data_IF_207249812317
#
_entry.id   IF_207249812317
#
_cell.length_a   1.000
_cell.length_b   1.000
_cell.length_c   1.000
_cell.angle_alpha   90.00
_cell.angle_beta   90.00
_cell.angle_gamma   90.00
#
_symmetry.space_group_name_H-M   'P 1'
#
loop_
_entity.id
_entity.type
_entity.pdbx_description
1 polymer ?
#
# COMPACT_ATOMS: atom_id res chain seq x y z
N UNK A 1 7.59 -18.23 -5.30
CA UNK A 1 6.96 -17.23 -6.07
C UNK A 1 5.33 -17.62 -5.81
N UNK A 2 4.74 -17.96 -6.52
CA UNK A 2 3.13 -18.50 -6.07
C UNK A 2 2.96 -17.88 -5.02
N UNK A 3 2.63 -18.24 -3.73
CA UNK A 3 2.61 -18.16 -2.23
C UNK A 3 2.69 -16.54 -2.23
N UNK A 4 3.61 -15.46 -2.99
CA UNK A 4 3.87 -13.89 -2.43
C UNK A 4 2.32 -13.60 -3.63
N UNK A 5 2.40 -14.28 -4.63
CA UNK A 5 1.52 -14.12 -5.78
C UNK A 5 -0.11 -13.89 -5.24
N UNK A 6 -0.09 -15.09 -4.51
CA UNK A 6 -1.65 -15.74 -3.95
C UNK A 6 -1.68 -14.74 -2.41
N UNK A 7 -1.20 -14.41 -1.51
CA UNK A 7 -0.53 -13.80 -0.42
C UNK A 7 -1.33 -12.28 -0.83
N UNK A 8 -0.06 -11.69 -2.30
CA UNK A 8 -0.90 -10.11 -2.55
C UNK A 8 -2.31 -9.95 -3.26
N UNK A 9 -3.01 -11.24 -3.77
CA UNK A 9 -3.90 -11.20 -4.53
C UNK A 9 -4.85 -11.57 -2.91
N UNK A 10 -4.83 -12.37 -1.97
CA UNK A 10 -5.56 -12.30 -0.44
C UNK A 10 -5.88 -10.96 -0.07
N UNK A 11 -4.33 -10.19 0.13
CA UNK A 11 -4.85 -8.97 0.63
C UNK A 11 -4.92 -7.70 0.02
N UNK A 12 -5.36 -7.94 -1.37
CA UNK A 12 -5.92 -7.14 -1.85
C UNK A 12 -7.29 -7.24 -2.30
N UNK A 13 -7.76 -8.43 -2.52
CA UNK A 13 -9.50 -8.88 -1.81
C UNK A 13 -9.70 -8.42 -0.73
N UNK A 14 -9.14 -8.46 0.28
CA UNK A 14 -10.04 -8.15 1.92
C UNK A 14 -9.64 -6.84 1.68
N UNK A 15 -8.94 -6.19 1.07
CA UNK A 15 -8.98 -4.69 0.94
C UNK A 15 -10.21 -4.26 0.68
N UNK A 16 -10.58 -4.96 -1.06
CA UNK A 16 -11.45 -4.43 -1.57
C UNK A 16 -12.93 -4.49 -0.96
N UNK A 17 -12.99 -5.74 -0.45
CA UNK A 17 -14.27 -6.09 0.50
C UNK A 17 -14.53 -5.25 1.73
N UNK A 18 -13.01 -4.54 2.08
CA UNK A 18 -13.37 -3.85 3.44
C UNK A 18 -13.51 -2.08 2.90
N UNK A 19 -13.00 -2.30 1.78
CA UNK A 19 -13.56 -0.84 1.00
C UNK A 19 -14.92 -0.67 1.15
N UNK A 20 -15.36 -2.06 0.29
CA UNK A 20 -16.70 -2.23 -0.14
C UNK A 20 -17.69 -1.47 1.15
N UNK A 21 -17.61 -2.44 2.56
CA UNK A 21 -18.17 -2.76 3.82
C UNK A 21 -17.86 -0.81 4.23
N UNK A 22 -17.13 -0.47 4.10
CA UNK A 22 -16.25 1.15 4.60
C UNK A 22 -17.25 2.51 4.08
N UNK A 23 -17.60 2.28 2.67
CA UNK A 23 -18.79 2.83 1.53
C UNK A 23 -19.65 2.58 1.96
N UNK A 24 -20.46 0.89 2.74
CA UNK A 24 -21.89 0.66 2.80
C UNK A 24 -22.08 1.63 3.99
N UNK A 25 -21.07 1.56 5.21
CA UNK A 25 -21.02 1.64 6.41
C UNK A 25 -21.09 3.39 6.76
N UNK A 26 -20.61 4.33 5.79
CA UNK A 26 -20.47 5.67 5.72
C UNK A 26 -21.87 6.23 5.24
N UNK A 27 -22.08 5.51 4.06
CA UNK A 27 -23.57 5.96 3.37
C UNK A 27 -24.51 5.64 4.20
N UNK A 28 -24.56 4.19 5.11
CA UNK A 28 -25.76 4.26 6.47
C UNK A 28 -26.07 4.97 7.31
N UNK A 29 -24.74 5.68 7.70
CA UNK A 29 -24.33 6.62 8.72
C UNK A 29 -24.83 8.06 8.47
N UNK A 30 -24.42 8.37 6.80
CA UNK A 30 -25.10 9.68 6.36
C UNK A 30 -26.75 9.86 6.46
N UNK A 31 -27.40 9.08 6.01
CA UNK A 31 -28.53 8.41 5.71
C UNK A 31 -29.35 8.39 7.05
N UNK A 32 -28.78 7.52 8.12
CA UNK A 32 -29.00 7.63 9.40
C UNK A 32 -28.87 9.35 10.55
N UNK A 33 -28.07 10.10 10.04
CA UNK A 33 -27.67 11.42 10.44
C UNK A 33 -28.59 12.52 9.64
N UNK A 34 -29.16 12.26 8.02
CA UNK A 34 -29.98 12.99 7.73
C UNK A 34 -31.45 13.09 8.62
N UNK A 35 -31.80 11.94 9.16
CA UNK A 35 -32.63 11.37 9.20
C UNK A 35 -32.94 11.73 10.91
N UNK A 36 -32.16 12.30 11.46
CA UNK A 36 -32.21 12.41 13.02
C UNK A 36 -31.37 12.18 14.02
N UNK A 37 -31.12 11.02 13.57
CA UNK A 37 -30.08 10.17 14.64
C UNK A 37 -29.25 10.00 14.77
N UNK A 38 -28.42 10.41 15.66
CA UNK A 38 -27.45 10.72 16.61
C UNK A 38 -26.54 9.50 15.61
N UNK A 39 -25.21 10.03 14.87
CA UNK A 39 -24.30 9.25 14.45
C UNK A 39 -23.52 8.62 15.24
N UNK A 40 -22.97 7.21 15.48
CA UNK A 40 -22.09 6.73 16.37
C UNK A 40 -20.75 7.12 15.95
N UNK A 41 -20.17 7.78 16.87
CA UNK A 41 -18.67 8.11 16.86
C UNK A 41 -17.65 7.25 16.18
N UNK A 42 -17.95 6.12 16.96
CA UNK A 42 -16.86 4.62 16.58
C UNK A 42 -16.79 3.99 15.24
N UNK A 43 -17.83 4.51 14.52
CA UNK A 43 -17.80 3.75 12.93
C UNK A 43 -16.99 4.81 12.02
N UNK A 44 -17.05 6.48 12.11
CA UNK A 44 -15.59 7.28 11.76
C UNK A 44 -14.25 6.74 12.05
N UNK A 45 -14.21 6.53 13.51
CA UNK A 45 -12.99 6.13 13.68
C UNK A 45 -12.47 4.72 13.32
N UNK A 46 -13.49 3.65 13.16
CA UNK A 46 -13.44 2.80 12.08
C UNK A 46 -12.86 2.74 10.76
N UNK A 47 -13.41 3.41 10.10
CA UNK A 47 -13.34 4.03 8.72
C UNK A 47 -11.93 4.37 8.31
N UNK A 48 -11.63 5.49 9.36
CA UNK A 48 -9.69 6.11 9.17
C UNK A 48 -9.00 5.15 9.50
N UNK A 49 -9.28 4.19 10.96
CA UNK A 49 -7.93 3.52 10.54
C UNK A 49 -8.29 2.88 9.98
N UNK A 50 -9.54 2.09 9.22
CA UNK A 50 -9.49 0.97 7.93
C UNK A 50 -8.53 1.72 6.53
N UNK A 51 -9.26 2.90 6.64
CA UNK A 51 -8.44 3.20 5.39
C UNK A 51 -7.32 2.92 5.12
N UNK A 52 -6.27 3.25 6.12
CA UNK A 52 -4.68 2.94 6.17
C UNK A 52 -4.56 1.27 5.92
N UNK A 53 -5.44 0.62 6.44
CA UNK A 53 -5.16 -0.87 6.47
C UNK A 53 -5.05 -1.33 5.10
N UNK A 54 -6.35 -0.59 4.37
CA UNK A 54 -6.82 -0.81 3.01
C UNK A 54 -5.51 -1.01 2.17
N UNK A 55 -5.25 0.79 2.27
CA UNK A 55 -3.79 1.21 1.43
C UNK A 55 -3.20 0.28 1.42
N UNK A 56 -2.24 0.15 2.46
CA UNK A 56 -1.16 -1.10 2.97
C UNK A 56 -1.11 -2.21 2.61
N UNK A 57 -2.53 -2.55 2.55
CA UNK A 57 -2.46 -4.60 2.34
C UNK A 57 -2.68 -3.75 0.41
N UNK A 58 -3.43 -2.79 -0.07
CA UNK A 58 -3.57 -2.93 -1.83
C UNK A 58 -2.43 -2.70 -1.97
N UNK A 59 -1.39 -2.11 -1.47
CA UNK A 59 -0.02 -1.31 -2.29
C UNK A 59 0.93 -2.57 -3.07
N UNK A 60 1.07 -3.55 -2.05
CA UNK A 60 1.80 -4.74 -2.70
C UNK A 60 1.29 -5.57 -4.10
N UNK A 61 0.04 -5.53 -3.88
CA UNK A 61 -0.76 -6.08 -5.60
C UNK A 61 -0.44 -5.06 -6.40
N UNK A 62 -0.64 -3.46 -6.15
CA UNK A 62 -0.23 -2.53 -7.55
C UNK A 62 0.41 -2.51 -7.60
N UNK A 63 2.29 -2.73 -7.15
CA UNK A 63 3.26 -2.98 -7.41
C UNK A 63 3.29 -3.77 -8.74
N UNK A 64 2.66 -4.88 -8.19
CA UNK A 64 2.87 -6.40 -8.93
C UNK A 64 2.60 -6.08 -10.34
N UNK A 65 1.27 -5.14 -10.51
CA UNK A 65 0.20 -5.20 -11.61
C UNK A 65 1.01 -3.98 -12.78
N UNK A 66 1.97 -3.19 -11.89
CA UNK A 66 3.27 -1.96 -12.72
C UNK A 66 1.83 -1.02 -12.78
N UNK A 67 0.80 -0.68 -11.71
CA UNK A 67 0.06 -0.06 -12.11
C UNK A 67 0.10 1.33 -11.75
N UNK A 68 1.52 1.58 -11.45
CA UNK A 68 2.46 3.11 -11.04
C UNK A 68 2.13 3.86 -11.75
N UNK A 69 1.80 4.92 -12.11
CA UNK A 69 1.66 6.17 -12.93
C UNK A 69 3.71 5.85 -13.57
N UNK A 70 3.88 5.53 -14.59
CA UNK A 70 5.58 6.01 -14.76
C UNK A 70 5.42 6.83 -15.67
N UNK A 71 6.25 7.95 -15.53
CA UNK A 71 6.72 8.99 -16.23
C UNK A 71 7.23 8.37 -17.76
N UNK A 72 6.75 7.42 -18.66
CA UNK A 72 7.73 7.07 -20.12
C UNK A 72 8.22 8.15 -20.45
N UNK A 73 7.81 9.21 -20.30
CA UNK A 73 8.54 10.81 -21.02
C UNK A 73 9.87 10.85 -20.81
N UNK A 74 10.36 10.18 -19.90
CA UNK A 74 12.18 9.86 -20.05
C UNK A 74 12.50 8.87 -20.85
N UNK A 75 11.56 7.80 -20.72
CA UNK A 75 12.32 6.46 -20.91
C UNK A 75 12.27 6.69 -22.96
N UNK A 76 11.33 7.45 -23.27
CA UNK A 76 11.12 7.32 -24.87
C UNK A 76 12.09 7.72 -25.58
N UNK A 77 12.88 8.91 -25.26
CA UNK A 77 14.35 9.59 -25.38
C UNK A 77 15.32 8.67 -25.49
N UNK A 78 15.26 7.42 -24.61
CA UNK A 78 16.62 6.11 -24.81
C UNK A 78 16.61 5.59 -25.52
N UNK A 79 17.46 4.69 -26.15
CA UNK A 79 17.95 3.28 -26.73
C UNK A 79 17.13 1.99 -26.01
N UNK A 80 16.46 1.38 -26.48
CA UNK A 80 15.36 0.36 -26.14
C UNK A 80 16.82 -0.71 -24.93
N UNK A 81 18.37 -0.64 -25.32
CA UNK A 81 19.00 -1.43 -24.86
C UNK A 81 19.08 -0.53 -23.37
N UNK A 82 19.53 0.48 -23.02
CA UNK A 82 19.63 1.56 -22.10
C UNK A 82 17.85 1.85 -20.72
N UNK A 83 17.27 1.57 -21.66
CA UNK A 83 15.86 1.54 -20.74
C UNK A 83 15.82 -0.14 -19.85
N UNK A 84 15.86 -1.07 -20.25
CA UNK A 84 16.38 -2.08 -19.44
C UNK A 84 17.82 -2.10 -18.10
N UNK A 85 18.38 -1.32 -18.49
CA UNK A 85 19.35 -1.00 -17.17
C UNK A 85 19.14 -0.23 -16.73
N UNK A 86 18.48 1.20 -16.89
CA UNK A 86 18.04 2.06 -16.58
C UNK A 86 16.45 1.55 -15.31
N UNK A 87 15.90 1.02 -16.03
CA UNK A 87 14.93 0.39 -15.39
C UNK A 87 15.44 -0.80 -14.25
N UNK A 88 16.13 -1.14 -14.18
CA UNK A 88 16.46 -2.25 -13.08
C UNK A 88 17.38 -1.14 -12.25
N UNK A 89 17.90 -0.09 -12.26
CA UNK A 89 18.74 0.84 -11.51
C UNK A 89 17.58 1.80 -10.96
N UNK A 90 16.28 1.67 -10.80
CA UNK A 90 15.04 2.48 -10.81
C UNK A 90 14.33 1.66 -9.96
N UNK A 91 14.02 0.16 -10.20
CA UNK A 91 14.03 -0.79 -9.24
C UNK A 91 14.88 -0.89 -8.34
N UNK A 92 15.82 -1.05 -8.36
CA UNK A 92 17.16 -1.58 -7.05
C UNK A 92 16.90 -0.35 -6.35
N UNK A 93 16.34 0.45 -6.68
CA UNK A 93 16.19 2.47 -6.01
C UNK A 93 15.29 2.27 -4.67
N UNK A 94 14.06 1.61 -5.60
CA UNK A 94 12.65 1.82 -5.07
C UNK A 94 12.79 0.61 -3.62
N UNK A 95 13.42 -1.08 -4.39
CA UNK A 95 14.43 -2.00 -3.03
C UNK A 95 14.77 -0.97 -1.96
N UNK A 96 15.85 -0.61 -2.03
CA UNK A 96 16.79 -0.03 -1.31
C UNK A 96 15.62 0.99 -0.21
N UNK A 97 14.75 2.09 -0.86
CA UNK A 97 13.64 2.89 -0.17
C UNK A 97 12.54 2.06 0.26
N UNK A 98 11.83 0.56 0.16
CA UNK A 98 10.85 0.17 0.75
C UNK A 98 11.86 -0.74 2.05
N UNK A 99 13.01 -1.05 1.57
CA UNK A 99 13.81 -1.78 3.30
C UNK A 99 14.27 -0.10 4.00
N UNK A 100 14.36 0.99 3.79
CA UNK A 100 14.44 1.37 4.63
C UNK A 100 13.52 1.99 5.09
N UNK A 101 12.22 1.93 4.42
CA UNK A 101 11.41 2.42 5.30
C UNK A 101 10.34 0.91 5.89
N UNK A 102 10.89 -0.46 5.80
CA UNK A 102 10.58 -1.23 6.40
C UNK A 102 11.22 -1.01 7.72
N UNK A 103 12.52 -0.72 8.13
CA UNK A 103 13.49 -0.67 9.08
C UNK A 103 13.15 0.23 9.69
N UNK A 104 12.64 1.64 9.04
CA UNK A 104 12.37 2.94 10.21
C UNK A 104 11.30 2.72 10.63
N UNK A 105 9.98 2.13 9.88
CA UNK A 105 8.62 1.69 10.75
C UNK A 105 8.98 0.32 11.65
N UNK A 106 9.35 -0.30 11.34
CA UNK A 106 9.60 -1.29 12.32
C UNK A 106 9.98 -0.85 13.69
N UNK A 107 11.37 0.21 13.60
CA UNK A 107 11.78 0.63 14.57
C UNK A 107 10.38 2.23 15.46
N UNK A 108 9.84 2.42 14.80
CA UNK A 108 8.68 3.50 15.15
C UNK A 108 7.75 2.67 15.62
N UNK A 109 7.35 1.56 15.28
CA UNK A 109 6.38 0.14 15.77
C UNK A 109 7.31 0.02 17.20
N UNK A 110 8.09 -0.25 17.42
CA UNK A 110 8.72 -0.84 18.33
C UNK A 110 8.75 0.45 19.79
N UNK A 111 9.06 1.56 18.87
CA UNK A 111 9.15 2.44 20.14
C UNK A 111 7.59 2.71 20.56
N UNK A 112 6.60 2.91 19.38
CA UNK A 112 5.04 3.01 20.39
C UNK A 112 4.90 1.61 20.95
N UNK A 113 5.16 0.70 20.54
CA UNK A 113 5.03 -0.73 21.48
C UNK A 113 5.24 0.09 23.37
N UNK A 114 6.65 -0.04 23.08
CA UNK A 114 7.06 0.67 24.34
C UNK A 114 7.16 2.02 25.46
N UNK A 115 5.90 2.72 25.07
CA UNK A 115 5.95 3.84 25.32
C UNK A 115 4.10 3.63 25.75
N UNK A 116 3.44 2.92 24.70
CA UNK A 116 2.23 2.33 25.25
C UNK A 116 1.50 3.53 24.89
N UNK A 117 1.78 4.36 23.46
CA UNK A 117 1.30 5.56 23.20
C UNK A 117 -0.24 4.89 22.55
N UNK A 118 -1.38 5.33 23.37
CA UNK A 118 -2.34 5.60 22.85
C UNK A 118 -3.36 6.30 21.72
N UNK A 119 -3.60 6.53 21.06
CA UNK A 119 -4.11 7.48 20.20
C UNK A 119 -5.52 8.13 20.44
N UNK A 120 -5.15 9.05 21.55
CA UNK A 120 -6.16 9.90 22.22
C UNK A 120 -7.34 10.49 21.09
N UNK A 121 -8.17 9.15 20.80
CA UNK A 121 -9.41 10.00 19.46
C UNK A 121 -10.66 9.22 20.32
N UNK A 122 -11.83 9.37 19.62
CA UNK A 122 -12.75 8.56 20.37
C UNK A 122 -13.17 6.90 20.54
N UNK A 123 -11.84 6.00 20.08
CA UNK A 123 -11.49 4.98 20.31
C UNK A 123 -10.12 4.97 20.47
N UNK A 124 -9.82 4.82 22.02
CA UNK A 124 -8.33 4.86 22.71
C UNK A 124 -7.68 3.39 21.51
N UNK A 125 -7.56 3.71 20.51
CA UNK A 125 -6.61 2.25 19.97
C UNK A 125 -4.99 2.75 19.60
N UNK A 126 -4.58 1.35 20.36
CA UNK A 126 -3.25 1.52 20.71
C UNK A 126 -2.17 1.85 19.22
N UNK A 127 -1.53 2.93 18.79
CA UNK A 127 -0.34 3.11 17.85
C UNK A 127 0.31 2.01 17.11
N UNK A 128 0.62 1.17 18.21
CA UNK A 128 1.41 0.25 17.29
C UNK A 128 0.82 -0.61 16.60
N UNK A 129 -0.86 -0.78 16.67
CA UNK A 129 -1.73 -1.49 16.05
C UNK A 129 -1.69 -1.29 14.28
N UNK A 130 -1.95 0.11 14.56
CA UNK A 130 -1.71 0.93 12.98
C UNK A 130 -0.30 1.12 12.65
N UNK A 131 0.90 1.37 13.30
CA UNK A 131 2.08 1.33 12.58
C UNK A 131 2.77 0.09 12.63
N UNK A 132 2.21 -1.38 12.97
CA UNK A 132 3.13 -2.90 12.14
C UNK A 132 2.13 -3.33 11.05
N UNK A 133 1.17 -2.41 10.88
CA UNK A 133 0.96 -2.93 9.24
C UNK A 133 1.99 -2.39 8.39
N UNK A 134 2.80 -1.21 8.26
CA UNK A 134 3.74 -0.66 7.75
C UNK A 134 4.82 -1.43 7.36
N UNK A 135 5.36 -1.62 8.61
CA UNK A 135 6.64 -2.85 8.13
C UNK A 135 6.33 -4.19 7.28
N UNK A 136 5.09 -4.68 7.25
CA UNK A 136 4.71 -6.17 6.75
C UNK A 136 4.36 -5.30 5.03
N UNK A 137 3.76 -4.26 5.04
CA UNK A 137 3.72 -3.85 3.54
C UNK A 137 4.71 -3.16 3.04
N UNK A 138 5.53 -2.61 3.41
CA UNK A 138 6.74 -2.57 2.76
C UNK A 138 7.91 -3.21 2.55
N UNK A 139 7.85 -4.38 3.89
CA UNK A 139 8.71 -5.27 3.70
C UNK A 139 8.04 -6.44 2.18
N UNK A 140 7.00 -6.48 2.45
CA UNK A 140 5.98 -7.47 0.75
C UNK A 140 6.44 -6.43 -0.43
N UNK A 141 6.15 -5.26 -0.21
CA UNK A 141 6.42 -4.43 -1.29
C UNK A 141 8.15 -4.51 -2.14
N UNK A 142 8.69 -4.22 -0.99
CA UNK A 142 10.18 -4.50 -0.87
C UNK A 142 10.62 -5.40 -2.26
N UNK A 143 9.97 -7.01 -1.62
CA UNK A 143 10.31 -8.05 -2.03
C UNK A 143 9.44 -8.62 -3.70
N UNK A 144 8.72 -7.68 -4.08
CA UNK A 144 7.79 -7.55 -5.21
C UNK A 144 8.58 -7.03 -6.17
N UNK A 145 9.76 -5.96 -5.42
CA UNK A 145 10.52 -5.01 -6.24
C UNK A 145 11.83 -5.72 -6.79
N UNK A 146 12.11 -6.53 -6.14
CA UNK A 146 13.17 -7.20 -6.22
C UNK A 146 13.09 -8.54 -6.83
N UNK A 147 12.07 -9.16 -7.33
CA UNK A 147 11.49 -9.63 -8.27
C UNK A 147 12.00 -9.15 -9.62
N UNK A 148 11.48 -7.90 -9.71
CA UNK A 148 12.05 -6.62 -11.25
C UNK A 148 13.40 -6.55 -11.38
N UNK A 149 14.10 -6.25 -10.58
CA UNK A 149 15.42 -6.52 -10.48
C UNK A 149 16.32 -7.25 -10.84
N UNK A 150 15.84 -8.30 -10.33
CA UNK A 150 16.38 -9.85 -10.79
C UNK A 150 15.59 -11.04 -11.27
N UNK A 151 14.22 -10.62 -11.96
CA UNK A 151 13.44 -10.82 -12.98
C UNK A 151 14.18 -10.65 -14.86
N UNK A 152 13.54 -11.56 -15.59
CA UNK A 152 13.95 -11.05 -17.05
C UNK A 152 12.55 -9.79 -17.89
N UNK A 153 11.80 -9.54 -16.71
CA UNK A 153 11.15 -8.30 -16.86
C UNK A 153 11.32 -7.17 -16.42
N UNK A 154 11.47 -6.36 -17.12
CA UNK A 154 11.60 -4.57 -17.04
C UNK A 154 10.39 -4.14 -16.31
N UNK A 155 10.56 -2.99 -15.45
CA UNK A 155 9.36 -2.57 -14.91
C UNK A 155 8.90 -1.29 -15.91
N UNK A 156 9.86 -1.30 -17.26
CA UNK A 156 9.22 -0.42 -18.04
C UNK A 156 9.61 -1.24 -19.25
N UNK A 157 8.87 -1.58 -20.44
CA UNK A 157 8.46 -1.93 -21.25
C UNK A 157 8.81 -1.00 -22.99
N UNK A 158 9.25 0.60 -22.44
CA UNK A 158 9.91 1.17 -23.55
C UNK A 158 9.23 1.46 -24.60
N UNK A 159 7.59 1.19 -25.00
CA UNK A 159 6.71 1.32 -25.62
C UNK A 159 6.09 2.57 -24.86
N UNK A 160 5.83 3.73 -26.21
CA UNK A 160 5.12 4.76 -25.13
C UNK A 160 3.04 4.30 -25.37
N UNK A 161 2.45 4.20 -24.38
CA UNK A 161 0.65 4.21 -24.15
C UNK A 161 0.74 3.39 -25.36
N UNK A 162 0.13 2.43 -25.30
CA UNK A 162 -0.59 1.73 -26.15
C UNK A 162 -1.29 0.53 -25.24
N UNK A 163 -1.50 0.17 -23.88
CA UNK A 163 -2.39 0.39 -23.10
C UNK A 163 -3.83 1.42 -22.27
N UNK A 164 -4.46 2.13 -22.99
CA UNK A 164 -5.56 2.30 -22.18
C UNK A 164 -6.42 1.63 -22.62
#
# INVERSE_FOLDING_TARGET
MRLLDQLCNALAALAGVYLAGTMAAIVFQATARSLGLSGSSHVFTFTEYGLLWIAMAASPWLVRIRGHVFIELFSAFLPLRFVRAWSRIVAAICVIVCLFLTWYSTQATLHAWERGDADMRSLDMPKWLLLGSMPICFGLMALNFLRFVFGRETLHTGQPGVHE
#
